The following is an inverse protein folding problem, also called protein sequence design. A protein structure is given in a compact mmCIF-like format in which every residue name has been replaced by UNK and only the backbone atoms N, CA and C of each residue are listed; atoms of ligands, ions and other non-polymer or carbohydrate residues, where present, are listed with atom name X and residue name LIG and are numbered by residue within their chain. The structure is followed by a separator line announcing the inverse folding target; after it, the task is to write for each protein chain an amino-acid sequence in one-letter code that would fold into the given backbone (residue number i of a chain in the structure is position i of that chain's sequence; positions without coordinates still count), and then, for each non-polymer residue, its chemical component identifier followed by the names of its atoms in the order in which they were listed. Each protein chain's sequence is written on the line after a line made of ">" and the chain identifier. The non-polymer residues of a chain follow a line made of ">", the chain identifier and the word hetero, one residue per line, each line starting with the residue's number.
data_IF_260832614114
#
_entry.id   IF_260832614114
#
_cell.length_a   1.000
_cell.length_b   1.000
_cell.length_c   1.000
_cell.angle_alpha   90.00
_cell.angle_beta   90.00
_cell.angle_gamma   90.00
#
_symmetry.space_group_name_H-M   'P 1'
#
loop_
_entity.id
_entity.type
_entity.pdbx_description
1 polymer ?
#
# COMPACT_ATOMS: atom_id res chain seq x y z
N UNK A 1 28.43 -28.14 -53.47
CA UNK A 1 27.46 -27.43 -52.80
C UNK A 1 27.25 -27.86 -51.15
N UNK A 2 27.97 -29.09 -51.11
CA UNK A 2 27.55 -29.43 -49.50
C UNK A 2 28.29 -28.66 -48.57
N UNK A 3 29.78 -27.97 -48.78
CA UNK A 3 30.32 -27.58 -48.07
C UNK A 3 30.04 -25.95 -47.62
N UNK A 4 29.14 -25.40 -48.85
CA UNK A 4 28.68 -24.07 -48.62
C UNK A 4 27.22 -24.11 -47.91
N UNK A 5 26.26 -24.97 -47.98
CA UNK A 5 25.05 -25.55 -47.19
C UNK A 5 25.35 -25.66 -45.38
N UNK A 6 26.78 -26.66 -45.09
CA UNK A 6 27.05 -26.52 -43.75
C UNK A 6 27.56 -24.95 -42.99
N UNK A 7 28.34 -24.50 -43.90
CA UNK A 7 29.04 -23.31 -43.65
C UNK A 7 27.47 -21.80 -43.44
N UNK A 8 26.76 -22.18 -44.55
CA UNK A 8 25.49 -21.32 -44.32
C UNK A 8 24.68 -21.37 -43.04
N UNK A 9 24.66 -22.90 -42.52
CA UNK A 9 23.82 -23.41 -41.37
C UNK A 9 24.28 -23.06 -40.24
N UNK A 10 25.97 -23.16 -39.92
CA UNK A 10 26.76 -22.92 -38.71
C UNK A 10 26.14 -21.44 -38.71
N UNK A 11 26.60 -20.30 -39.58
CA UNK A 11 26.30 -18.87 -39.54
C UNK A 11 24.81 -18.85 -39.26
N UNK A 12 23.68 -19.16 -39.55
CA UNK A 12 22.07 -19.03 -39.36
C UNK A 12 22.60 -20.06 -37.77
N UNK A 13 22.86 -20.70 -36.90
CA UNK A 13 23.14 -20.97 -35.41
C UNK A 13 23.88 -20.07 -34.75
N UNK A 14 24.95 -19.22 -35.10
CA UNK A 14 25.58 -18.39 -34.74
C UNK A 14 24.35 -17.26 -34.47
N UNK A 15 23.95 -16.82 -35.32
CA UNK A 15 22.65 -15.77 -35.39
C UNK A 15 21.70 -16.09 -34.57
N UNK A 16 21.18 -17.15 -34.37
CA UNK A 16 20.19 -17.49 -33.62
C UNK A 16 20.91 -17.36 -31.92
N UNK A 17 21.97 -17.92 -31.57
CA UNK A 17 22.87 -17.71 -30.49
C UNK A 17 22.97 -16.59 -29.97
N UNK A 18 23.51 -15.71 -30.89
CA UNK A 18 23.16 -14.05 -30.56
C UNK A 18 21.84 -13.40 -30.36
N UNK A 19 20.88 -13.78 -30.58
CA UNK A 19 19.37 -13.43 -30.89
C UNK A 19 18.73 -13.91 -29.16
N UNK A 20 19.05 -15.10 -28.96
CA UNK A 20 19.19 -15.70 -27.36
C UNK A 20 19.49 -14.82 -26.44
N UNK A 21 21.08 -14.71 -26.73
CA UNK A 21 21.80 -14.18 -25.98
C UNK A 21 21.05 -12.54 -25.66
N UNK A 22 20.87 -12.04 -26.52
CA UNK A 22 20.06 -10.46 -26.26
C UNK A 22 18.53 -10.60 -25.59
N UNK A 23 18.17 -11.28 -26.10
CA UNK A 23 16.97 -11.94 -25.58
C UNK A 23 16.91 -11.58 -24.31
N UNK A 24 17.63 -12.50 -23.12
CA UNK A 24 17.97 -12.75 -22.00
C UNK A 24 18.57 -11.57 -21.19
N UNK A 25 19.51 -10.67 -21.64
CA UNK A 25 19.68 -9.29 -21.54
C UNK A 25 18.72 -8.40 -21.44
N UNK A 26 17.83 -8.43 -22.57
CA UNK A 26 16.85 -7.54 -22.37
C UNK A 26 15.86 -8.44 -21.26
N UNK A 27 15.55 -9.55 -21.19
CA UNK A 27 14.69 -9.74 -19.99
C UNK A 27 15.19 -9.60 -18.62
N UNK A 28 16.55 -9.91 -18.61
CA UNK A 28 17.02 -9.48 -16.97
C UNK A 28 17.24 -7.83 -16.57
N UNK A 29 17.11 -7.22 -18.19
CA UNK A 29 16.99 -5.34 -18.09
C UNK A 29 15.40 -5.19 -17.26
N UNK A 30 14.46 -5.90 -18.15
CA UNK A 30 12.73 -5.80 -17.53
C UNK A 30 12.49 -5.98 -16.10
N UNK A 31 13.41 -7.61 -15.79
CA UNK A 31 13.32 -7.62 -14.26
C UNK A 31 13.58 -7.07 -13.27
N UNK A 32 14.89 -6.08 -13.89
CA UNK A 32 15.42 -5.17 -12.99
C UNK A 32 14.14 -3.83 -12.67
N UNK A 33 13.79 -3.00 -13.93
CA UNK A 33 12.43 -2.57 -14.22
C UNK A 33 11.25 -2.97 -13.45
N UNK A 34 10.98 -4.36 -13.65
CA UNK A 34 10.03 -4.60 -12.92
C UNK A 34 9.53 -4.30 -11.21
N UNK A 35 10.40 -4.17 -10.86
CA UNK A 35 11.12 -3.66 -9.31
C UNK A 35 10.62 -2.24 -9.17
N UNK A 36 9.43 -1.71 -8.64
CA UNK A 36 9.25 -0.26 -8.63
C UNK A 36 8.67 -0.07 -7.47
N UNK A 37 10.03 0.83 -6.64
CA UNK A 37 9.69 1.21 -4.78
C UNK A 37 8.33 1.95 -4.45
N UNK A 38 7.87 1.32 -3.60
CA UNK A 38 6.03 1.58 -3.23
C UNK A 38 6.00 1.89 -1.64
N UNK A 39 5.34 2.64 -1.25
CA UNK A 39 5.12 2.55 0.10
C UNK A 39 3.92 1.89 0.39
N UNK A 40 3.90 1.26 1.55
CA UNK A 40 2.68 0.46 1.62
C UNK A 40 2.08 0.53 3.64
N UNK A 41 1.13 0.55 3.47
CA UNK A 41 1.02 0.19 4.87
C UNK A 41 0.92 -1.00 5.74
N UNK A 42 1.63 -1.02 6.41
CA UNK A 42 1.22 -2.39 7.54
C UNK A 42 0.40 -1.85 8.87
N UNK A 43 -0.25 -2.77 9.27
CA UNK A 43 -1.19 -2.99 10.39
C UNK A 43 -0.20 -3.87 11.30
N UNK A 44 -0.38 -3.33 12.65
CA UNK A 44 0.32 -3.85 13.79
C UNK A 44 -0.89 -3.71 14.75
N UNK A 45 -1.15 -5.08 16.02
CA UNK A 45 -2.23 -4.79 16.39
C UNK A 45 -1.80 -3.83 17.73
N UNK A 46 -2.86 -3.06 18.37
CA UNK A 46 -2.61 -2.27 19.38
C UNK A 46 -2.62 -3.01 20.63
N UNK A 47 -2.25 -3.25 22.15
CA UNK A 47 -3.06 -3.56 23.45
C UNK A 47 -4.81 -2.70 23.56
N UNK A 48 -5.11 -1.79 22.97
CA UNK A 48 -5.94 -1.71 23.80
C UNK A 48 -6.68 -0.51 21.89
N UNK A 49 -8.16 -0.15 22.61
CA UNK A 49 -8.77 0.86 21.02
C UNK A 49 -8.63 2.28 21.11
N UNK A 50 -8.10 2.70 20.19
CA UNK A 50 -7.67 3.87 20.29
C UNK A 50 -8.65 4.53 19.36
N UNK A 51 -9.02 6.01 19.66
CA UNK A 51 -9.98 6.93 19.25
C UNK A 51 -9.13 7.50 18.15
N UNK A 52 -9.72 7.66 16.79
CA UNK A 52 -9.29 8.22 15.66
C UNK A 52 -9.80 8.38 14.27
N UNK A 53 -9.53 9.70 13.85
CA UNK A 53 -10.65 10.72 13.13
C UNK A 53 -10.67 10.22 11.77
N UNK A 54 -11.54 10.11 11.10
CA UNK A 54 -11.49 9.79 9.45
C UNK A 54 -12.00 10.80 8.69
N UNK A 55 -11.97 12.38 9.34
CA UNK A 55 -12.06 13.79 8.72
C UNK A 55 -10.51 13.77 7.13
N UNK A 56 -11.20 14.07 5.92
CA UNK A 56 -9.96 14.04 5.63
C UNK A 56 -9.22 15.30 5.76
N UNK A 57 -9.08 16.20 6.29
CA UNK A 57 -8.35 16.99 6.79
C UNK A 57 -7.08 16.20 8.27
N UNK A 58 -7.79 15.00 8.44
CA UNK A 58 -7.29 14.55 10.01
C UNK A 58 -6.19 12.84 9.80
N UNK A 59 -6.25 12.67 8.21
CA UNK A 59 -6.11 11.49 7.60
C UNK A 59 -5.13 11.79 6.94
N UNK A 60 -4.03 10.77 6.34
CA UNK A 60 -2.84 10.58 5.18
C UNK A 60 -3.45 10.04 4.56
N UNK A 61 -3.61 10.19 2.74
CA UNK A 61 -3.76 9.42 1.52
C UNK A 61 -2.10 8.67 1.47
N UNK A 62 -2.31 7.36 1.26
CA UNK A 62 -0.85 6.94 0.85
C UNK A 62 -1.19 6.15 -0.31
N UNK A 63 -0.98 6.42 -1.44
CA UNK A 63 -1.01 5.65 -2.66
C UNK A 63 0.25 4.41 -2.91
N UNK A 64 -0.53 3.31 -2.97
CA UNK A 64 0.06 2.13 -3.18
C UNK A 64 -0.37 1.40 -4.57
N UNK A 65 0.48 1.54 -5.23
CA UNK A 65 0.00 1.07 -7.06
C UNK A 65 -0.88 2.05 -7.34
N UNK A 66 -2.45 1.52 -7.89
CA UNK A 66 -3.84 2.03 -8.07
C UNK A 66 -4.65 2.16 -7.34
N UNK A 67 -4.05 2.02 -5.60
CA UNK A 67 -4.79 1.77 -4.51
C UNK A 67 -4.53 2.94 -3.69
N UNK A 68 -5.47 3.84 -3.40
CA UNK A 68 -5.57 5.09 -2.43
C UNK A 68 -6.15 4.34 -0.78
N UNK A 69 -4.63 4.04 0.14
CA UNK A 69 -4.61 3.99 1.22
C UNK A 69 -4.94 4.87 2.32
N UNK A 70 -5.87 5.12 3.54
CA UNK A 70 -5.62 5.61 4.52
C UNK A 70 -4.98 5.49 5.33
N UNK A 71 -4.07 6.46 6.47
CA UNK A 71 -2.92 6.22 7.40
C UNK A 71 -4.16 7.21 8.66
N UNK A 72 -4.31 6.89 9.23
CA UNK A 72 -5.13 7.55 10.45
C UNK A 72 -4.13 8.53 11.26
N UNK A 73 -3.21 9.48 10.99
CA UNK A 73 -2.36 9.69 11.65
C UNK A 73 -2.77 10.86 12.60
N UNK A 74 -4.47 11.01 13.28
CA UNK A 74 -4.85 11.95 14.04
C UNK A 74 -4.98 11.05 15.46
N UNK A 75 -4.73 10.86 16.20
CA UNK A 75 -4.25 9.82 17.21
C UNK A 75 -5.67 10.57 18.25
N UNK A 76 -6.95 10.68 18.20
CA UNK A 76 -7.52 11.90 19.09
C UNK A 76 -7.74 11.38 20.34
N UNK A 77 -7.76 9.98 20.47
CA UNK A 77 -7.68 9.66 22.15
C UNK A 77 -6.95 8.70 22.12
N UNK A 78 -6.01 8.19 22.83
CA UNK A 78 -4.58 6.92 22.73
C UNK A 78 -5.47 5.49 23.29
N UNK A 79 -6.36 5.99 24.29
CA UNK A 79 -6.39 4.57 25.03
C UNK A 79 -7.84 4.84 25.52
N UNK A 80 -8.78 4.71 24.37
CA UNK A 80 -10.54 4.37 24.50
C UNK A 80 -11.06 3.29 25.54
N UNK A 81 -11.33 3.19 26.40
CA UNK A 81 -11.44 1.92 27.21
C UNK A 81 -13.64 2.06 27.44
N UNK A 82 -14.15 2.97 26.10
CA UNK A 82 -15.37 2.90 26.17
C UNK A 82 -15.96 1.77 25.35
N UNK A 83 -16.92 1.32 26.35
CA UNK A 83 -18.04 -0.15 25.88
C UNK A 83 -18.71 0.90 24.70
N UNK A 84 -19.25 -0.43 24.18
CA UNK A 84 -20.63 -0.08 22.86
C UNK A 84 -19.88 0.30 21.90
N UNK A 85 -18.07 0.82 21.37
CA UNK A 85 -17.88 1.40 20.05
C UNK A 85 -17.46 0.05 19.56
N UNK A 86 -17.79 -0.07 18.58
CA UNK A 86 -17.23 -1.50 17.30
C UNK A 86 -16.19 -0.60 17.01
N UNK A 87 -14.89 -1.75 16.29
CA UNK A 87 -13.91 -1.43 15.73
C UNK A 87 -14.29 -0.77 14.41
N UNK A 88 -13.66 0.11 13.54
CA UNK A 88 -13.82 0.63 12.21
C UNK A 88 -15.16 1.24 11.96
N UNK A 89 -16.02 1.79 12.65
CA UNK A 89 -16.88 1.90 12.82
C UNK A 89 -17.20 3.60 13.11
N UNK A 90 -17.62 4.18 12.20
CA UNK A 90 -17.75 5.68 12.71
C UNK A 90 -19.47 6.27 12.96
N UNK A 91 -19.59 7.36 12.97
CA UNK A 91 -20.91 7.66 13.50
C UNK A 91 -21.47 6.88 15.00
N UNK A 92 -20.60 6.55 15.74
CA UNK A 92 -21.09 5.19 16.89
C UNK A 92 -21.57 6.41 17.65
N UNK A 93 -22.86 6.77 18.47
CA UNK A 93 -23.24 7.72 19.23
C UNK A 93 -22.39 7.59 20.86
N UNK A 94 -21.90 6.17 21.00
CA UNK A 94 -20.98 6.15 22.28
C UNK A 94 -20.26 6.64 22.40
N UNK A 95 -19.48 7.27 21.12
CA UNK A 95 -18.51 8.36 20.79
C UNK A 95 -18.15 9.18 22.03
N UNK A 96 -19.67 9.89 21.91
CA UNK A 96 -19.82 10.93 22.27
C UNK A 96 -19.17 11.12 23.40
N UNK A 97 -19.09 10.35 24.34
CA UNK A 97 -18.50 9.96 25.71
C UNK A 97 -17.08 9.67 25.52
N UNK A 98 -16.55 9.73 24.81
CA UNK A 98 -15.31 9.94 24.62
C UNK A 98 -14.47 10.99 25.87
N UNK A 99 -12.91 10.80 25.66
CA UNK A 99 -12.27 11.91 26.67
C UNK A 99 -12.25 13.12 25.58
N UNK A 100 -11.79 12.32 24.31
CA UNK A 100 -11.45 13.59 23.68
C UNK A 100 -12.74 14.31 22.82
N UNK A 101 -14.09 13.91 23.50
CA UNK A 101 -15.74 14.78 22.88
C UNK A 101 -15.68 15.85 24.05
N UNK A 102 -15.38 16.98 23.58
CA UNK A 102 -16.30 18.05 24.46
C UNK A 102 -17.88 18.03 24.65
N UNK A 103 -18.61 19.13 25.32
CA UNK A 103 -19.89 18.98 25.85
C UNK A 103 -20.90 19.37 24.81
N UNK A 104 -19.57 19.63 23.16
CA UNK A 104 -20.69 19.92 22.22
C UNK A 104 -20.50 19.28 21.07
N UNK A 105 -20.12 17.74 21.22
CA UNK A 105 -19.46 16.71 20.81
C UNK A 105 -18.18 16.93 19.62
N UNK A 106 -17.61 17.85 19.89
CA UNK A 106 -16.31 18.52 19.02
C UNK A 106 -15.31 17.83 20.10
N UNK A 107 -14.13 17.26 19.10
CA UNK A 107 -12.82 16.83 19.84
C UNK A 107 -12.11 17.55 19.92
N UNK A 108 -11.81 17.56 21.06
CA UNK A 108 -10.69 19.15 21.47
C UNK A 108 -8.99 18.90 20.79
N UNK A 109 -8.85 17.38 20.08
CA UNK A 109 -7.71 17.36 19.32
C UNK A 109 -7.70 18.44 17.70
N UNK A 110 -8.53 17.75 17.21
CA UNK A 110 -9.11 18.01 15.43
C UNK A 110 -10.30 19.10 15.87
N UNK A 111 -11.11 19.02 16.64
CA UNK A 111 -12.27 19.66 16.53
C UNK A 111 -13.21 19.44 15.47
N UNK A 112 -13.35 18.65 15.14
CA UNK A 112 -14.02 17.24 14.09
C UNK A 112 -15.50 16.77 14.69
N UNK A 113 -16.15 16.74 14.72
CA UNK A 113 -17.33 15.78 15.22
C UNK A 113 -17.02 14.56 15.21
N UNK A 114 -18.17 14.21 16.72
CA UNK A 114 -17.93 12.33 17.18
C UNK A 114 -17.96 11.47 15.93
N UNK A 115 -19.32 11.86 14.72
CA UNK A 115 -18.82 11.08 14.08
C UNK A 115 -18.44 10.87 13.02
N UNK A 116 -17.25 11.99 12.98
CA UNK A 116 -16.32 11.53 12.15
C UNK A 116 -15.08 10.82 13.06
N UNK A 117 -15.41 10.12 13.77
CA UNK A 117 -14.24 9.71 15.20
C UNK A 117 -14.70 7.91 14.86
N UNK A 118 -13.54 7.06 14.62
CA UNK A 118 -13.79 5.55 15.24
C UNK A 118 -12.92 5.28 15.99
N UNK A 119 -13.03 3.69 17.04
CA UNK A 119 -11.97 2.71 17.41
C UNK A 119 -11.48 2.01 16.33
N UNK A 120 -10.12 2.10 16.66
CA UNK A 120 -9.11 1.19 15.82
C UNK A 120 -8.33 0.20 16.84
N UNK A 121 -8.22 -0.82 16.84
CA UNK A 121 -7.72 -1.82 17.49
C UNK A 121 -5.91 -2.35 16.69
N UNK A 122 -5.51 -1.17 16.24
CA UNK A 122 -4.64 -1.54 15.35
C UNK A 122 -3.48 0.27 14.90
N UNK A 123 -2.48 0.03 14.59
CA UNK A 123 -1.76 0.79 14.00
C UNK A 123 -1.13 0.83 12.77
N UNK A 124 -0.96 2.08 11.70
CA UNK A 124 -0.49 1.78 10.56
C UNK A 124 0.57 2.42 9.98
N UNK A 125 1.71 1.84 10.06
CA UNK A 125 2.98 2.35 9.49
C UNK A 125 3.36 2.22 8.26
N UNK A 126 3.49 2.92 8.01
CA UNK A 126 4.42 3.80 6.22
C UNK A 126 5.77 2.62 5.89
N UNK A 127 5.59 1.25 5.38
CA UNK A 127 7.25 0.63 5.02
C UNK A 127 7.43 0.89 3.82
N UNK A 128 8.38 1.10 3.37
CA UNK A 128 8.83 1.24 1.85
C UNK A 128 8.91 -0.41 1.54
N UNK A 129 8.74 -0.46 0.23
CA UNK A 129 8.64 -2.08 -0.24
C UNK A 129 8.55 -2.11 -1.93
N UNK A 130 8.76 -3.46 -2.61
CA UNK A 130 8.59 -3.32 -3.78
C UNK A 130 7.70 -4.18 -4.20
N UNK A 131 7.34 -3.34 -5.68
CA UNK A 131 5.62 -4.16 -6.48
C UNK A 131 6.33 -4.16 -7.72
N UNK A 132 6.02 -5.25 -8.01
CA UNK A 132 6.07 -6.20 -9.33
C UNK A 132 5.05 -4.96 -10.48
N UNK A 133 5.66 -4.40 -11.04
CA UNK A 133 4.84 -3.94 -12.20
C UNK A 133 4.15 -4.77 -12.88
N UNK A 134 3.09 -5.14 -13.21
CA UNK A 134 2.24 -6.45 -13.91
C UNK A 134 1.88 -6.10 -15.49
N UNK A 135 2.42 -4.44 -15.94
CA UNK A 135 2.07 -3.70 -17.24
C UNK A 135 3.60 -4.62 -17.69
N UNK A 136 4.46 -4.96 -17.17
CA UNK A 136 5.81 -5.23 -17.66
C UNK A 136 5.77 -6.74 -17.76
N UNK A 137 5.41 -7.38 -16.89
CA UNK A 137 5.01 -9.03 -16.69
C UNK A 137 4.43 -9.35 -17.62
N UNK A 138 3.38 -8.95 -18.35
CA UNK A 138 3.06 -9.54 -19.45
C UNK A 138 3.58 -9.41 -20.73
N UNK A 139 5.14 -8.76 -20.85
CA UNK A 139 5.87 -8.54 -22.15
C UNK A 139 6.74 -9.35 -21.77
N UNK A 140 7.03 -10.05 -20.54
CA UNK A 140 8.23 -11.51 -20.23
C UNK A 140 7.38 -12.34 -20.16
N UNK A 141 5.99 -12.64 -20.44
CA UNK A 141 4.88 -14.23 -19.71
C UNK A 141 5.12 -14.58 -21.33
#
# INVERSE_FOLDING_TARGET
>A
EITQNIQLNIKVAEDKKRELINAEISISGLNKKLKIPAVDLKSTPLPYPRTVCTNTSCVKFVKFGNIDKINYVTHCHEHCYLQGVAQDVVNNAALQKCSAMNSTNKCIKCSCGYEKHMHITYETEQINTEVIDTSVQRNIS
#
